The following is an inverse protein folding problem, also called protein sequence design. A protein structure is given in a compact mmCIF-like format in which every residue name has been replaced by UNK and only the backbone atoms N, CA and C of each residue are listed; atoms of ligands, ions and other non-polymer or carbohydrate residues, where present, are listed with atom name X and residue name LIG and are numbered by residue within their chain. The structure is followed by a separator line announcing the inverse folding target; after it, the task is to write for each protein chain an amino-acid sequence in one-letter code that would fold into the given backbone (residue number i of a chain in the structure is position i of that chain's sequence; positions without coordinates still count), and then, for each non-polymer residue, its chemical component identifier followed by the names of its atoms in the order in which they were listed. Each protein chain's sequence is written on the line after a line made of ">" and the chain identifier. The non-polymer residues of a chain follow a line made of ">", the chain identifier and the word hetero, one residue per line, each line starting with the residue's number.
data_IF_017058891678
#
_entry.id   IF_017058891678
#
_cell.length_a   1.000
_cell.length_b   1.000
_cell.length_c   1.000
_cell.angle_alpha   90.00
_cell.angle_beta   90.00
_cell.angle_gamma   90.00
#
_symmetry.space_group_name_H-M   'P 1'
#
loop_
_entity.id
_entity.type
_entity.pdbx_description
1 polymer ?
#
# COMPACT_ATOMS: atom_id res chain seq x y z
N UNK A 1 13.51 -10.91 -21.39
CA UNK A 1 13.92 -12.69 -20.65
C UNK A 1 13.31 -11.93 -18.98
N UNK A 2 12.59 -12.36 -18.58
CA UNK A 2 11.21 -12.96 -18.68
C UNK A 2 10.14 -12.33 -18.18
N UNK A 3 8.90 -12.16 -18.15
CA UNK A 3 7.69 -12.17 -18.22
C UNK A 3 7.42 -13.02 -16.87
N UNK A 4 7.27 -12.55 -15.54
CA UNK A 4 6.28 -13.40 -14.83
C UNK A 4 4.98 -13.36 -15.17
N UNK A 5 4.91 -14.21 -15.79
CA UNK A 5 3.39 -15.12 -16.21
C UNK A 5 2.71 -15.42 -14.80
N UNK A 6 1.81 -14.83 -13.93
CA UNK A 6 0.88 -14.99 -12.93
C UNK A 6 1.61 -16.04 -12.59
N UNK A 7 2.26 -16.23 -11.30
CA UNK A 7 2.57 -17.19 -10.26
C UNK A 7 1.12 -17.83 -9.10
N UNK A 8 0.89 -18.50 -9.29
CA UNK A 8 -0.27 -18.81 -8.71
C UNK A 8 0.31 -18.44 -7.11
N UNK A 9 -0.90 -17.55 -6.53
CA UNK A 9 -0.45 -17.14 -5.44
C UNK A 9 0.34 -17.87 -4.55
N UNK A 10 0.34 -19.19 -4.27
CA UNK A 10 0.83 -19.98 -3.11
C UNK A 10 2.27 -19.92 -3.40
N UNK A 11 2.57 -20.12 -4.87
CA UNK A 11 3.83 -20.41 -5.48
C UNK A 11 4.67 -18.90 -5.35
N UNK A 12 3.86 -17.79 -5.53
CA UNK A 12 4.86 -16.46 -5.30
C UNK A 12 5.13 -16.20 -3.83
N UNK A 13 4.09 -16.82 -3.26
CA UNK A 13 3.95 -16.60 -1.44
C UNK A 13 5.38 -17.27 -1.01
N UNK A 14 5.15 -18.61 -1.41
CA UNK A 14 6.50 -19.20 -0.95
C UNK A 14 7.56 -19.12 -1.33
N UNK A 15 7.93 -18.93 -3.07
CA UNK A 15 9.45 -19.24 -3.61
C UNK A 15 9.40 -17.76 -3.30
N UNK A 16 9.33 -16.39 -3.20
CA UNK A 16 9.68 -15.69 -3.53
C UNK A 16 9.46 -14.22 -2.45
N UNK A 17 8.09 -14.20 -2.02
CA UNK A 17 7.88 -13.27 -0.62
C UNK A 17 8.34 -13.45 0.45
N UNK A 18 8.05 -14.91 0.46
CA UNK A 18 8.51 -15.58 2.60
C UNK A 18 9.97 -15.30 2.43
N UNK A 19 10.80 -16.00 1.23
CA UNK A 19 12.16 -15.67 1.66
C UNK A 19 12.73 -14.61 1.26
N UNK A 20 12.22 -13.26 0.49
CA UNK A 20 12.93 -11.80 0.26
C UNK A 20 12.43 -10.73 1.11
N UNK A 21 11.28 -11.46 2.46
CA UNK A 21 10.66 -10.85 3.24
C UNK A 21 11.69 -11.03 4.86
N UNK A 22 11.71 -12.45 4.80
CA UNK A 22 12.67 -12.28 5.71
C UNK A 22 14.20 -12.58 5.60
N UNK A 23 15.05 -12.18 4.38
CA UNK A 23 16.44 -11.21 4.04
C UNK A 23 16.27 -10.13 4.12
N UNK A 24 15.48 -9.44 3.52
CA UNK A 24 15.19 -8.10 3.51
C UNK A 24 14.41 -7.14 3.93
N UNK A 25 13.14 -7.37 4.77
CA UNK A 25 12.53 -7.17 5.17
C UNK A 25 11.33 -6.26 4.13
N UNK A 26 11.77 -6.23 3.16
CA UNK A 26 11.26 -5.25 1.94
C UNK A 26 11.05 -6.73 0.69
N UNK A 27 9.41 -6.46 -0.05
CA UNK A 27 9.70 -7.09 -0.73
C UNK A 27 8.72 -6.39 -2.15
N UNK A 28 8.91 -6.56 -3.17
CA UNK A 28 8.33 -5.96 -4.50
C UNK A 28 7.94 -6.49 -5.45
N UNK A 29 7.00 -6.84 -5.88
CA UNK A 29 5.81 -7.55 -6.97
C UNK A 29 5.30 -6.99 -7.71
N UNK A 30 6.31 -6.56 -8.82
CA UNK A 30 5.27 -5.87 -10.00
C UNK A 30 4.41 -6.93 -10.83
N UNK A 31 3.59 -5.82 -11.51
CA UNK A 31 2.41 -6.56 -12.52
C UNK A 31 2.03 -7.78 -11.75
N UNK A 32 1.20 -7.36 -10.16
CA UNK A 32 0.66 -8.12 -9.48
C UNK A 32 -0.67 -8.56 -9.75
N UNK A 33 -1.60 -7.80 -10.19
CA UNK A 33 -2.95 -7.74 -10.85
C UNK A 33 -3.20 -7.69 -12.30
N UNK A 34 -2.15 -7.23 -13.22
CA UNK A 34 -2.20 -6.95 -14.05
C UNK A 34 -2.30 -5.49 -14.84
N UNK A 35 -2.52 -5.08 -15.97
CA UNK A 35 -3.37 -3.96 -16.59
C UNK A 35 -4.49 -3.58 -16.39
N UNK A 36 -5.01 -4.53 -16.57
CA UNK A 36 -6.90 -4.61 -16.86
C UNK A 36 -7.58 -4.17 -14.78
N UNK A 37 -6.86 -5.48 -14.42
CA UNK A 37 -7.63 -5.09 -12.62
C UNK A 37 -6.71 -3.74 -12.56
N UNK A 38 -5.63 -3.65 -12.52
CA UNK A 38 -4.83 -2.45 -12.13
C UNK A 38 -5.86 -0.63 -12.53
N UNK A 39 -6.14 -0.80 -13.80
CA UNK A 39 -6.70 0.30 -14.66
C UNK A 39 -8.15 0.25 -14.01
N UNK A 40 -9.08 -0.93 -13.55
CA UNK A 40 -10.34 -0.44 -12.85
C UNK A 40 -9.82 -0.16 -11.25
N UNK A 41 -9.19 -1.11 -10.86
CA UNK A 41 -8.84 -0.21 -9.56
C UNK A 41 -8.90 1.39 -9.80
N UNK A 42 -7.96 1.77 -9.98
CA UNK A 42 -7.67 2.98 -10.33
C UNK A 42 -8.90 4.04 -10.79
N UNK A 43 -10.10 3.57 -11.60
CA UNK A 43 -11.27 3.96 -12.31
C UNK A 43 -11.75 4.48 -10.86
N UNK A 44 -12.06 2.73 -9.82
CA UNK A 44 -12.72 3.15 -8.76
C UNK A 44 -12.63 4.03 -7.32
N UNK A 45 -11.23 4.39 -6.96
CA UNK A 45 -10.45 4.89 -6.65
C UNK A 45 -10.51 6.63 -6.99
N UNK A 46 -10.45 6.79 -7.97
CA UNK A 46 -10.74 8.47 -8.52
C UNK A 46 -12.16 8.81 -8.79
N UNK A 47 -13.41 7.76 -9.02
CA UNK A 47 -14.79 7.84 -8.62
C UNK A 47 -14.18 8.83 -6.79
N UNK A 48 -14.09 7.75 -6.42
CA UNK A 48 -14.25 7.70 -4.53
C UNK A 48 -13.97 8.96 -4.54
N UNK A 49 -12.60 9.78 -5.22
CA UNK A 49 -11.76 10.50 -4.89
C UNK A 49 -12.67 12.15 -5.46
N UNK A 50 -13.62 11.90 -6.67
CA UNK A 50 -14.54 12.54 -6.86
C UNK A 50 -16.15 13.03 -6.23
N UNK A 51 -16.12 11.97 -5.12
CA UNK A 51 -17.26 12.28 -4.79
C UNK A 51 -16.82 12.58 -2.81
N UNK A 52 -16.03 13.42 -3.05
CA UNK A 52 -15.64 14.33 -1.89
C UNK A 52 -15.38 13.08 -0.20
N UNK A 53 -14.97 12.21 -0.41
CA UNK A 53 -15.21 11.22 0.63
C UNK A 53 -13.96 10.96 1.14
N UNK A 54 -13.06 11.50 0.82
CA UNK A 54 -11.68 11.71 1.37
C UNK A 54 -11.17 12.90 2.14
N UNK A 55 -10.39 12.78 3.28
CA UNK A 55 -10.12 13.57 4.77
C UNK A 55 -9.06 13.75 4.80
N UNK A 56 -8.61 14.74 5.08
CA UNK A 56 -6.69 15.01 5.49
C UNK A 56 -6.32 13.68 6.30
N UNK A 57 -5.20 13.36 5.92
CA UNK A 57 -4.53 11.88 6.64
C UNK A 57 -3.99 12.78 7.95
N UNK A 58 -4.56 11.71 9.08
CA UNK A 58 -4.18 11.81 10.22
C UNK A 58 -3.25 11.26 10.92
N UNK A 59 -2.51 11.69 12.00
CA UNK A 59 -1.26 11.18 12.89
C UNK A 59 -2.42 10.72 13.83
N UNK A 60 -1.61 9.30 14.53
CA UNK A 60 -1.96 8.97 15.65
C UNK A 60 -1.80 9.56 17.05
N UNK A 61 -0.67 10.45 16.70
CA UNK A 61 -0.29 11.20 18.15
C UNK A 61 -0.52 12.75 18.08
N UNK A 62 -1.07 13.59 18.12
CA UNK A 62 -1.20 14.54 17.79
C UNK A 62 -0.83 15.67 19.42
N UNK A 63 0.02 16.13 18.71
CA UNK A 63 1.09 17.08 19.38
C UNK A 63 0.50 18.32 18.97
N UNK A 64 -0.02 18.99 18.85
CA UNK A 64 -0.12 20.67 18.32
C UNK A 64 0.44 21.35 17.44
N UNK A 65 1.14 20.30 16.12
CA UNK A 65 1.48 20.55 14.99
C UNK A 65 0.56 20.25 13.64
N UNK A 66 0.58 20.97 12.95
CA UNK A 66 -0.36 20.76 11.90
C UNK A 66 0.02 20.05 10.71
N UNK A 67 -1.37 18.72 10.69
CA UNK A 67 -1.29 17.25 10.42
C UNK A 67 -0.11 16.98 9.04
N UNK A 68 -1.04 18.64 8.24
CA UNK A 68 -0.15 19.29 6.88
C UNK A 68 1.44 19.09 6.72
N UNK A 69 1.86 19.09 7.96
CA UNK A 69 3.20 19.29 8.48
C UNK A 69 4.10 17.96 7.76
N UNK A 70 3.56 16.92 7.93
CA UNK A 70 3.86 15.47 8.76
C UNK A 70 3.50 14.92 7.01
N UNK A 71 2.24 15.03 7.03
CA UNK A 71 2.02 14.11 5.50
C UNK A 71 0.28 15.26 5.10
N UNK A 72 0.79 15.20 3.40
CA UNK A 72 -0.08 15.68 2.39
C UNK A 72 -0.97 14.98 1.54
N UNK A 73 -1.21 13.99 2.03
CA UNK A 73 -2.30 13.05 1.46
C UNK A 73 -3.60 13.25 1.95
N UNK A 74 -4.67 13.05 1.07
CA UNK A 74 -5.99 12.79 1.59
C UNK A 74 -6.28 11.24 1.73
N UNK A 75 -7.27 10.68 2.37
CA UNK A 75 -7.22 9.20 2.81
C UNK A 75 -8.71 9.37 2.88
N UNK A 76 -9.11 7.97 2.62
CA UNK A 76 -10.23 7.04 2.78
C UNK A 76 -10.39 5.98 3.31
N UNK A 77 -11.39 5.68 4.29
CA UNK A 77 -11.11 4.13 4.25
C UNK A 77 -12.40 2.73 4.14
N UNK A 78 -11.75 2.00 3.21
CA UNK A 78 -13.01 1.20 2.65
C UNK A 78 -12.89 -0.53 2.77
N UNK A 79 -13.90 -0.91 2.81
CA UNK A 79 -13.98 -2.29 3.19
C UNK A 79 -13.66 -3.42 1.76
N UNK A 80 -13.82 -2.68 0.75
CA UNK A 80 -14.28 -3.63 -0.38
C UNK A 80 -15.56 -4.19 -0.59
N UNK A 81 -16.65 -3.41 0.00
CA UNK A 81 -18.12 -4.00 -0.31
C UNK A 81 -19.00 -3.09 -1.00
N UNK A 82 -18.62 -1.69 -0.21
CA UNK A 82 -18.95 -0.63 -0.83
C UNK A 82 -19.72 -0.01 -2.22
N UNK A 83 -20.20 0.19 -2.90
CA UNK A 83 -21.01 0.21 -4.13
C UNK A 83 -19.88 1.46 -4.63
N UNK A 84 -19.07 0.65 -5.88
CA UNK A 84 -17.76 1.39 -6.52
C UNK A 84 -16.37 1.04 -6.20
N UNK A 85 -16.30 -0.13 -5.37
CA UNK A 85 -15.20 -1.08 -4.29
C UNK A 85 -15.19 -2.01 -4.51
N UNK A 86 -15.52 -2.70 -5.59
CA UNK A 86 -15.89 -4.41 -6.19
C UNK A 86 -14.40 -4.48 -6.43
N UNK A 87 -13.49 -3.94 -7.26
CA UNK A 87 -12.49 -4.01 -7.75
C UNK A 87 -11.29 -4.32 -6.57
N UNK A 88 -11.67 -3.25 -5.81
CA UNK A 88 -10.45 -2.40 -4.79
C UNK A 88 -10.75 -4.11 -4.03
N UNK A 89 -12.20 -4.69 -3.39
CA UNK A 89 -12.30 -5.81 -2.81
C UNK A 89 -11.71 -6.88 -3.38
N UNK A 90 -11.66 -7.37 -4.37
CA UNK A 90 -10.68 -8.19 -5.30
C UNK A 90 -9.10 -7.97 -5.12
N UNK A 91 -9.14 -6.73 -5.18
CA UNK A 91 -7.42 -6.48 -4.60
C UNK A 91 -7.06 -7.19 -2.66
N UNK A 92 -8.07 -6.55 -2.49
CA UNK A 92 -7.94 -6.96 -0.75
C UNK A 92 -7.46 -8.16 -0.38
N UNK A 93 -8.74 -9.02 -1.58
CA UNK A 93 -8.83 -10.60 -1.18
C UNK A 93 -7.33 -11.32 -1.68
N UNK A 94 -6.90 -10.73 -3.04
CA UNK A 94 -5.46 -10.85 -3.65
C UNK A 94 -4.47 -11.09 -2.58
N UNK A 95 -4.56 -9.59 -1.68
CA UNK A 95 -4.17 -9.74 -0.58
C UNK A 95 -3.78 -10.75 0.50
N UNK A 96 -5.23 -11.21 0.99
CA UNK A 96 -5.54 -12.00 1.86
C UNK A 96 -5.18 -13.42 1.76
N UNK A 97 -5.23 -13.22 0.48
CA UNK A 97 -4.66 -14.93 -0.17
C UNK A 97 -3.40 -15.25 0.09
N UNK A 98 -2.60 -14.23 -0.62
CA UNK A 98 -1.53 -14.06 -0.64
C UNK A 98 -0.61 -14.34 0.84
N UNK A 99 -1.33 -13.69 1.98
CA UNK A 99 -0.69 -13.33 3.32
C UNK A 99 -0.98 -14.90 3.97
N UNK A 100 -1.75 -15.46 3.58
CA UNK A 100 -2.31 -16.77 4.06
C UNK A 100 -1.77 -17.43 3.63
N UNK A 101 -1.19 -17.64 2.82
CA UNK A 101 -0.16 -18.97 1.97
C UNK A 101 1.15 -18.29 3.06
N UNK A 102 1.62 -17.04 3.37
CA UNK A 102 2.81 -16.47 4.13
C UNK A 102 2.50 -16.86 5.34
N UNK A 103 1.55 -17.20 6.16
CA UNK A 103 1.33 -16.85 7.41
C UNK A 103 2.11 -18.31 8.54
N UNK A 104 2.54 -17.74 9.45
CA UNK A 104 3.74 -18.47 10.08
C UNK A 104 4.87 -18.71 9.59
N UNK A 105 5.50 -18.15 8.11
CA UNK A 105 6.70 -18.41 7.64
C UNK A 105 7.51 -16.61 7.56
N UNK A 106 6.55 -15.54 8.04
CA UNK A 106 7.70 -14.18 7.96
C UNK A 106 7.36 -14.02 9.16
N UNK A 107 8.82 -14.23 9.41
CA UNK A 107 9.81 -14.26 11.03
C UNK A 107 8.85 -15.57 11.92
N UNK A 108 8.92 -14.58 13.12
CA UNK A 108 7.83 -15.14 13.95
C UNK A 108 6.54 -14.81 14.37
N UNK A 109 5.93 -14.12 13.12
CA UNK A 109 4.68 -13.68 13.47
C UNK A 109 3.48 -14.41 13.29
N UNK A 110 2.42 -14.50 13.96
CA UNK A 110 0.96 -15.36 13.99
C UNK A 110 -0.27 -14.29 13.03
N UNK A 111 -0.21 -13.61 11.92
CA UNK A 111 -0.85 -13.09 11.50
C UNK A 111 -2.22 -14.03 11.51
N UNK A 112 -3.33 -12.53 12.41
CA UNK A 112 -4.68 -12.78 12.57
C UNK A 112 -5.83 -12.14 12.22
N UNK A 113 -5.44 -10.85 11.22
CA UNK A 113 -5.93 -9.93 10.64
C UNK A 113 -5.35 -8.78 9.71
N UNK A 114 -6.17 -7.72 9.51
CA UNK A 114 -5.63 -6.61 8.92
C UNK A 114 -6.56 -5.62 9.02
N UNK A 115 -6.27 -4.30 8.95
CA UNK A 115 -7.39 -3.04 8.92
C UNK A 115 -8.06 -2.67 7.30
N UNK A 116 -9.26 -2.39 7.70
CA UNK A 116 -9.60 -1.61 6.25
C UNK A 116 -8.12 -1.28 5.32
N UNK A 117 -8.76 -1.31 4.36
CA UNK A 117 -7.84 -0.60 2.94
C UNK A 117 -7.75 0.66 3.53
N UNK A 118 -6.29 1.38 3.54
CA UNK A 118 -6.54 3.05 3.32
C UNK A 118 -6.23 3.40 2.00
N UNK A 119 -6.91 4.34 1.23
CA UNK A 119 -6.83 4.98 -0.51
C UNK A 119 -6.32 6.39 0.25
N UNK A 120 -5.25 5.95 -0.08
CA UNK A 120 -4.23 7.87 -0.14
C UNK A 120 -4.56 8.13 -1.45
N UNK A 121 -4.72 9.36 -1.46
CA UNK A 121 -4.38 10.57 -2.96
C UNK A 121 -3.32 11.59 -2.75
N UNK A 122 -2.83 11.89 -2.99
CA UNK A 122 -1.34 13.00 -2.67
C UNK A 122 -2.00 14.15 -4.04
N UNK A 123 -2.13 14.67 -3.71
CA UNK A 123 -2.58 16.11 -4.93
C UNK A 123 -0.86 16.50 -5.56
N UNK A 124 0.04 16.24 -5.60
CA UNK A 124 1.21 17.12 -5.65
C UNK A 124 1.50 18.10 -4.81
N UNK A 125 2.23 19.26 -5.42
CA UNK A 125 2.66 20.70 -5.24
C UNK A 125 3.53 19.94 -3.63
N UNK A 126 4.73 19.47 -4.15
CA UNK A 126 5.49 19.02 -3.29
C UNK A 126 5.17 18.39 -1.72
N UNK A 127 3.73 17.95 -1.98
CA UNK A 127 3.17 17.32 -0.44
C UNK A 127 3.93 15.61 -0.93
N UNK A 128 4.38 14.91 0.36
CA UNK A 128 4.77 14.22 0.73
C UNK A 128 4.58 13.41 1.60
N UNK A 129 5.04 12.39 2.51
CA UNK A 129 5.24 11.80 3.75
C UNK A 129 6.61 11.59 4.40
N UNK A 130 6.70 12.65 5.08
CA UNK A 130 7.92 12.50 6.18
C UNK A 130 8.44 10.96 6.31
N UNK A 131 9.90 11.18 6.74
CA UNK A 131 9.88 9.46 6.76
C UNK A 131 9.71 9.28 8.45
N UNK A 132 9.27 8.38 8.67
CA UNK A 132 8.71 7.62 9.77
C UNK A 132 8.64 5.92 9.95
N UNK A 133 8.37 5.50 10.78
CA UNK A 133 7.71 4.56 11.37
C UNK A 133 6.76 4.07 11.55
N UNK A 134 6.32 2.95 10.64
CA UNK A 134 4.58 2.63 10.95
C UNK A 134 3.96 2.72 12.19
N UNK A 135 4.74 1.56 12.53
CA UNK A 135 4.66 1.06 14.29
C UNK A 135 5.72 1.04 15.02
N UNK A 136 5.73 2.42 15.48
CA UNK A 136 6.76 2.81 16.55
C UNK A 136 6.74 1.76 17.67
N UNK A 137 5.46 2.66 18.11
CA UNK A 137 4.80 1.56 19.99
C UNK A 137 4.48 0.40 19.80
N UNK A 138 4.75 -0.64 19.00
CA UNK A 138 4.42 -2.09 19.08
C UNK A 138 2.61 -2.56 19.12
N UNK A 139 1.90 -1.65 18.49
CA UNK A 139 0.43 -2.03 18.56
C UNK A 139 0.00 -3.05 17.97
N UNK A 140 1.09 -4.00 17.56
CA UNK A 140 0.60 -5.45 16.72
C UNK A 140 0.40 -5.67 15.51
N UNK A 141 0.46 -4.46 14.83
CA UNK A 141 0.78 -4.76 13.36
C UNK A 141 2.45 -4.78 12.55
N UNK A 142 2.68 -5.91 11.82
CA UNK A 142 3.94 -6.34 11.77
C UNK A 142 4.04 -6.40 10.08
N UNK A 143 3.11 -6.36 8.94
CA UNK A 143 3.48 -5.96 7.63
C UNK A 143 2.79 -4.66 7.21
N UNK A 144 2.95 -4.04 6.01
CA UNK A 144 2.78 -3.14 5.57
C UNK A 144 2.31 -3.79 3.95
N UNK A 145 1.16 -3.48 3.54
CA UNK A 145 1.19 -3.81 2.26
C UNK A 145 0.98 -2.77 1.60
N UNK A 146 1.46 -2.39 0.63
CA UNK A 146 1.37 -1.08 -0.71
C UNK A 146 0.79 -1.53 -2.11
N UNK A 147 -0.33 -0.78 -2.25
CA UNK A 147 -0.41 -1.16 -3.70
C UNK A 147 -0.15 0.26 -4.97
N UNK A 148 0.65 0.20 -6.04
CA UNK A 148 0.36 1.57 -6.42
C UNK A 148 -0.46 1.55 -7.47
N UNK A 149 -1.17 2.46 -8.22
CA UNK A 149 -1.67 2.84 -9.05
C UNK A 149 -1.56 3.73 -10.44
N UNK A 150 -0.43 4.21 -9.93
CA UNK A 150 0.48 5.17 -10.51
C UNK A 150 0.88 4.72 -12.19
N UNK A 151 -0.30 4.67 -13.15
CA UNK A 151 0.55 4.43 -15.10
C UNK A 151 1.85 5.55 -15.36
N UNK A 152 2.93 5.00 -15.79
CA UNK A 152 3.74 5.37 -16.57
C UNK A 152 4.74 6.43 -15.42
N UNK A 153 4.69 6.42 -14.08
CA UNK A 153 5.38 6.73 -12.90
C UNK A 153 6.96 6.71 -13.15
N UNK A 154 7.60 8.10 -13.57
CA UNK A 154 9.09 7.63 -13.27
C UNK A 154 9.76 8.33 -11.99
N UNK A 155 10.29 6.92 -11.27
CA UNK A 155 10.51 6.79 -10.31
C UNK A 155 12.04 8.17 -10.05
N UNK A 156 12.53 8.58 -11.02
CA UNK A 156 14.20 8.86 -11.39
C UNK A 156 14.24 10.39 -10.42
N UNK A 157 13.27 10.69 -9.74
CA UNK A 157 13.86 12.23 -9.54
C UNK A 157 13.65 11.45 -7.89
N UNK A 158 14.78 10.74 -7.65
CA UNK A 158 15.35 10.71 -6.50
C UNK A 158 16.57 10.80 -5.81
N UNK A 159 17.34 11.49 -5.57
CA UNK A 159 18.70 11.61 -4.79
C UNK A 159 18.59 10.23 -3.86
N UNK A 160 19.81 9.43 -3.73
CA UNK A 160 19.61 8.36 -2.77
C UNK A 160 20.37 8.55 -1.53
N UNK A 161 19.51 8.79 -0.41
CA UNK A 161 19.72 8.75 0.69
C UNK A 161 19.02 7.53 1.66
N UNK A 162 19.66 6.34 1.93
CA UNK A 162 19.29 5.42 3.31
C UNK A 162 18.53 4.30 3.07
N UNK A 163 18.23 3.23 3.88
CA UNK A 163 17.53 2.39 4.03
C UNK A 163 15.95 2.60 4.18
N UNK A 164 15.54 3.27 3.66
CA UNK A 164 13.99 3.89 4.10
C UNK A 164 13.48 3.87 1.61
N UNK A 165 12.17 3.56 2.21
CA UNK A 165 11.36 3.97 0.62
C UNK A 165 11.32 5.44 1.17
N UNK A 166 11.66 6.63 0.16
CA UNK A 166 11.14 7.79 0.48
C UNK A 166 10.49 7.77 -0.85
N UNK A 167 8.90 8.22 -0.91
CA UNK A 167 8.65 8.02 -2.05
C UNK A 167 8.51 9.89 -2.44
N UNK A 168 9.05 10.48 -3.21
CA UNK A 168 8.67 12.08 -3.37
C UNK A 168 7.74 11.80 -4.66
N UNK A 169 6.76 13.12 -4.29
CA UNK A 169 5.51 12.93 -5.23
C UNK A 169 5.64 14.07 -6.14
N UNK A 170 5.80 13.88 -7.18
CA UNK A 170 6.21 15.19 -8.49
C UNK A 170 5.08 15.46 -9.10
N UNK A 171 4.51 14.46 -9.25
CA UNK A 171 3.13 14.83 -10.31
C UNK A 171 2.13 14.61 -9.27
N UNK A 172 0.51 15.20 -9.99
CA UNK A 172 -0.80 15.17 -9.34
C UNK A 172 -1.10 14.06 -9.21
N UNK A 173 -1.85 13.13 -8.19
CA UNK A 173 -2.45 12.53 -8.00
C UNK A 173 -1.92 10.74 -8.08
N UNK A 174 -0.94 10.33 -7.16
CA UNK A 174 -0.39 9.29 -6.57
C UNK A 174 -1.65 8.79 -5.79
N UNK A 175 -2.05 7.68 -6.12
CA UNK A 175 -3.08 6.61 -5.74
C UNK A 175 -2.46 5.33 -5.42
N UNK A 176 -2.83 5.44 -3.69
CA UNK A 176 -1.68 4.56 -2.93
C UNK A 176 -3.23 3.53 -2.51
N UNK A 177 -2.96 2.19 -2.36
CA UNK A 177 -3.88 1.43 -1.47
C UNK A 177 -3.27 0.72 -0.28
N UNK A 178 -3.15 1.14 0.91
CA UNK A 178 -2.46 0.64 1.68
C UNK A 178 -3.15 -0.65 2.66
N UNK A 179 -2.52 -1.62 2.70
CA UNK A 179 -3.37 -2.59 3.66
C UNK A 179 -2.38 -2.88 4.72
N UNK A 180 -2.59 -2.83 6.35
CA UNK A 180 -1.89 -2.74 7.23
C UNK A 180 -2.01 -4.53 8.16
N UNK A 181 -1.21 -4.97 8.15
CA UNK A 181 -1.17 -6.77 8.54
C UNK A 181 -0.97 -6.64 10.22
N UNK A 182 -1.30 -7.12 10.48
CA UNK A 182 -1.52 -7.65 12.40
C UNK A 182 -1.65 -8.93 12.58
N UNK A 183 -0.62 -9.40 13.51
CA UNK A 183 -0.16 -10.61 13.86
C UNK A 183 0.38 -10.76 15.52
#
# INVERSE_FOLDING_TARGET
>A
NGQMKSLVPQRLALEYIVPCMNKHGICVVDDFLGEELGGQIEQEVRALHHTGRFTDGQLVSQKSDSSRDIRGDKITWVEGKEPGCKTIGKLMNSMDDLIRHCNGKLGNYKINGRTKAMVACYPGNGTGYVRHVDNPNGDGRCVTCIYYLNKDWDAKVLPSFGEGLTVHILRNDILIIFIVISG
#
